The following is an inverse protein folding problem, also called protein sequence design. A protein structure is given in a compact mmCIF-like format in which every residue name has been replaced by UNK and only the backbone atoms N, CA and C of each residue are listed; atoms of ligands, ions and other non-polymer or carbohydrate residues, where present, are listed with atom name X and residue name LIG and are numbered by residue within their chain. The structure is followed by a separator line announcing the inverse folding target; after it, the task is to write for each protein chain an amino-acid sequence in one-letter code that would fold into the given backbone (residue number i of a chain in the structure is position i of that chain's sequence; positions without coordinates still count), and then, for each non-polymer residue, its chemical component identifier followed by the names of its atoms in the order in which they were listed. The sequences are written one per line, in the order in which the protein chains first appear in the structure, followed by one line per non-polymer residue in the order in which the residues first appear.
data_IF_549871799395
#
_entry.id   IF_549871799395
#
_cell.length_a   1.000
_cell.length_b   1.000
_cell.length_c   1.000
_cell.angle_alpha   90.00
_cell.angle_beta   90.00
_cell.angle_gamma   90.00
#
_symmetry.space_group_name_H-M   'P 1'
#
loop_
_entity.id
_entity.type
_entity.pdbx_description
1 polymer ?
#
# COMPACT_ATOMS: atom_id res chain seq x y z
N UNK A 1 -6.38 -27.83 1.01
CA UNK A 1 -6.01 -27.34 -0.07
C UNK A 1 -5.48 -28.62 -1.39
N UNK A 2 -5.57 -28.83 -2.25
CA UNK A 2 -4.96 -29.08 -3.10
C UNK A 2 -3.39 -28.72 -3.33
N UNK A 3 -2.25 -29.54 -3.36
CA UNK A 3 -1.10 -28.91 -3.65
C UNK A 3 -1.18 -28.61 -5.07
N UNK A 4 -1.07 -27.31 -5.84
CA UNK A 4 -0.75 -27.11 -6.46
C UNK A 4 0.84 -26.96 -6.79
N UNK A 5 0.92 -27.55 -8.37
CA UNK A 5 2.33 -27.56 -8.81
C UNK A 5 2.50 -26.32 -8.82
N UNK A 6 3.69 -25.31 -8.33
CA UNK A 6 4.24 -24.24 -8.67
C UNK A 6 5.29 -23.86 -9.03
N UNK A 7 5.34 -22.83 -10.48
CA UNK A 7 6.81 -23.23 -11.27
C UNK A 7 7.80 -22.16 -10.62
N UNK A 8 8.79 -21.88 -11.03
CA UNK A 8 9.72 -20.98 -10.36
C UNK A 8 9.14 -19.64 -10.34
N UNK A 9 8.71 -19.25 -11.57
CA UNK A 9 8.09 -17.49 -11.78
C UNK A 9 7.15 -17.72 -10.48
N UNK A 10 6.32 -18.39 -10.34
CA UNK A 10 5.05 -18.09 -9.45
C UNK A 10 5.55 -17.92 -8.19
N UNK A 11 6.21 -19.18 -7.87
CA UNK A 11 7.06 -18.77 -6.73
C UNK A 11 7.96 -17.44 -6.10
N UNK A 12 8.58 -17.12 -7.38
CA UNK A 12 9.26 -16.11 -6.86
C UNK A 12 8.46 -14.23 -6.70
N UNK A 13 7.00 -14.98 -7.69
CA UNK A 13 6.45 -13.95 -7.40
C UNK A 13 5.49 -13.79 -6.35
N UNK A 14 4.98 -14.96 -5.74
CA UNK A 14 4.56 -15.24 -4.56
C UNK A 14 5.62 -14.71 -3.45
N UNK A 15 6.85 -15.10 -3.38
CA UNK A 15 7.73 -14.63 -2.40
C UNK A 15 7.60 -12.71 -2.32
N UNK A 16 7.72 -12.21 -3.17
CA UNK A 16 7.61 -10.55 -3.57
C UNK A 16 6.38 -10.48 -2.98
N UNK A 17 5.06 -10.76 -3.61
CA UNK A 17 4.21 -10.20 -3.11
C UNK A 17 4.19 -10.60 -1.52
N UNK A 18 4.48 -11.81 -0.81
CA UNK A 18 4.84 -11.78 0.53
C UNK A 18 5.32 -11.02 1.44
N UNK A 19 6.66 -10.66 0.76
CA UNK A 19 7.60 -9.73 1.47
C UNK A 19 7.27 -8.04 1.55
N UNK A 20 6.50 -7.97 0.29
CA UNK A 20 5.39 -6.42 0.28
C UNK A 20 4.17 -6.61 1.26
N UNK A 21 3.39 -7.34 1.64
CA UNK A 21 2.15 -7.22 2.41
C UNK A 21 2.97 -7.30 3.91
N UNK A 22 4.17 -7.53 4.48
CA UNK A 22 4.65 -7.86 5.53
C UNK A 22 5.05 -6.65 6.21
N UNK A 23 5.37 -6.01 4.73
CA UNK A 23 6.11 -4.43 5.17
C UNK A 23 5.17 -3.80 4.87
N UNK A 24 4.19 -3.40 4.02
CA UNK A 24 3.16 -2.60 3.98
C UNK A 24 1.57 -3.69 3.46
N UNK A 25 1.15 -4.06 4.32
CA UNK A 25 -0.23 -5.06 4.69
C UNK A 25 -1.58 -4.07 3.65
N UNK A 26 -1.26 -3.14 3.61
CA UNK A 26 -2.39 -2.95 2.73
C UNK A 26 -2.14 -2.90 1.21
N UNK A 27 -0.69 -3.24 0.62
CA UNK A 27 -0.26 -3.30 -0.35
C UNK A 27 -1.17 -3.48 -1.61
N UNK A 28 -1.51 -3.04 -2.89
CA UNK A 28 -2.29 -3.75 -3.48
C UNK A 28 -3.43 -4.25 -3.12
N UNK A 29 -3.73 -3.25 -1.90
CA UNK A 29 -5.13 -3.53 -1.61
C UNK A 29 -5.96 -2.10 -2.33
N UNK A 30 -7.50 -2.37 -2.67
CA UNK A 30 -8.17 -1.21 -2.91
C UNK A 30 -8.82 -0.23 -1.82
N UNK A 31 -8.42 1.03 -2.11
CA UNK A 31 -8.46 2.24 -1.21
C UNK A 31 -10.10 2.29 -0.62
N UNK A 32 -10.02 2.31 0.83
CA UNK A 32 -11.41 2.66 1.48
C UNK A 32 -11.58 4.08 1.52
N UNK A 33 -12.89 4.23 1.58
CA UNK A 33 -13.36 5.74 2.43
C UNK A 33 -12.80 6.20 3.55
N UNK A 34 -12.65 5.26 4.21
CA UNK A 34 -11.46 5.48 5.80
C UNK A 34 -10.06 5.44 5.99
N UNK A 35 -9.55 4.91 4.90
CA UNK A 35 -7.87 4.92 4.75
C UNK A 35 -7.99 6.45 3.86
N UNK A 36 -9.09 6.89 2.90
CA UNK A 36 -8.52 8.25 2.68
C UNK A 36 -9.03 9.13 3.24
N UNK A 37 -9.75 8.81 4.50
CA UNK A 37 -10.00 9.74 5.09
C UNK A 37 -8.87 10.21 6.44
N UNK A 38 -8.23 9.21 6.46
CA UNK A 38 -7.32 8.90 7.54
C UNK A 38 -5.98 9.54 6.74
N UNK A 39 -6.19 9.12 5.05
CA UNK A 39 -4.70 9.64 4.98
C UNK A 39 -5.10 11.10 4.31
N UNK A 40 -6.29 11.92 4.15
CA UNK A 40 -6.74 13.31 3.74
C UNK A 40 -6.00 13.95 5.62
N UNK A 41 -6.61 13.31 6.48
CA UNK A 41 -6.33 13.74 7.91
C UNK A 41 -4.73 14.05 8.17
N UNK A 42 -4.35 13.13 7.97
CA UNK A 42 -2.89 12.85 8.28
C UNK A 42 -1.99 13.66 7.66
N UNK A 43 -2.63 14.16 6.20
CA UNK A 43 -1.37 14.97 5.27
C UNK A 43 -1.93 16.08 5.54
N UNK A 44 -3.14 16.48 5.71
CA UNK A 44 -3.16 18.14 6.13
C UNK A 44 -2.67 18.17 7.94
N UNK A 45 -2.16 17.48 8.29
CA UNK A 45 -1.87 17.48 9.72
C UNK A 45 -0.28 17.82 9.57
N UNK A 46 0.35 17.74 8.59
CA UNK A 46 1.30 17.33 8.68
C UNK A 46 2.90 16.49 8.21
N UNK A 47 1.97 15.06 8.82
CA UNK A 47 2.94 13.88 8.12
C UNK A 47 3.25 13.85 6.96
N UNK A 48 4.63 13.99 6.94
CA UNK A 48 5.61 13.13 6.07
C UNK A 48 4.80 11.64 5.35
N UNK A 49 5.33 11.68 3.52
CA UNK A 49 4.60 10.64 3.36
C UNK A 49 5.26 9.00 3.79
N UNK A 50 6.62 9.73 4.48
CA UNK A 50 6.86 7.92 5.20
C UNK A 50 5.86 7.71 6.63
N UNK A 51 6.01 8.72 6.81
CA UNK A 51 4.76 8.56 8.61
C UNK A 51 3.41 7.91 7.86
N UNK A 52 2.83 7.98 6.56
CA UNK A 52 1.56 8.20 6.37
C UNK A 52 1.51 6.92 5.80
N UNK A 53 2.97 6.35 5.15
CA UNK A 53 3.07 4.61 4.69
C UNK A 53 2.93 4.08 5.88
N UNK A 54 3.37 4.10 7.04
CA UNK A 54 3.71 3.52 8.02
C UNK A 54 2.31 3.35 8.76
N UNK A 55 1.74 4.36 8.92
CA UNK A 55 0.45 4.39 9.79
C UNK A 55 -0.97 3.73 8.60
N UNK A 56 -1.07 3.60 7.46
CA UNK A 56 -1.94 3.36 6.39
C UNK A 56 -1.30 1.56 6.12
N UNK A 57 -0.15 1.28 6.61
CA UNK A 57 0.49 -0.15 5.52
C UNK A 57 0.63 -0.20 4.25
N UNK A 58 1.32 0.93 3.72
CA UNK A 58 1.01 1.42 2.07
C UNK A 58 2.44 1.87 1.71
N UNK A 59 3.17 1.48 0.55
CA UNK A 59 3.83 1.86 0.21
C UNK A 59 4.12 3.36 0.22
N UNK A 60 5.07 3.97 0.28
CA UNK A 60 5.14 5.54 -0.11
C UNK A 60 4.60 5.85 -1.73
N UNK A 61 4.90 4.96 -2.81
CA UNK A 61 4.79 5.16 -4.11
C UNK A 61 2.91 5.27 -4.13
N UNK A 62 2.27 4.39 -3.17
CA UNK A 62 0.72 4.07 -3.31
C UNK A 62 -0.05 5.38 -2.58
N UNK A 63 0.81 6.18 -1.89
CA UNK A 63 0.28 7.32 -1.13
C UNK A 63 0.45 8.33 -1.73
N UNK A 64 1.58 8.45 -2.53
CA UNK A 64 1.57 9.62 -3.21
C UNK A 64 0.70 9.52 -4.36
N UNK A 65 0.58 8.63 -5.30
CA UNK A 65 -0.19 7.97 -6.14
C UNK A 65 -1.87 8.52 -5.66
N UNK A 66 -2.00 8.10 -4.25
CA UNK A 66 -3.47 8.45 -4.00
C UNK A 66 -3.56 9.92 -3.92
N UNK A 67 -2.44 10.72 -3.24
CA UNK A 67 -2.58 11.81 -2.81
C UNK A 67 -3.09 13.20 -3.89
N UNK A 68 -2.14 12.15 -5.09
CA UNK A 68 -2.47 13.04 -6.37
C UNK A 68 -3.88 13.17 -7.24
N UNK A 69 -4.58 11.74 -7.10
CA UNK A 69 -5.82 11.31 -7.34
C UNK A 69 -6.49 12.41 -6.83
N UNK A 70 -6.48 12.57 -5.17
CA UNK A 70 -7.13 13.84 -4.54
C UNK A 70 -6.88 14.79 -4.51
N UNK A 71 -5.70 15.37 -5.54
CA UNK A 71 -5.81 16.84 -5.88
C UNK A 71 -4.83 17.61 -4.84
N UNK A 72 -4.19 16.85 -3.39
CA UNK A 72 -3.96 17.36 -2.67
C UNK A 72 -2.05 17.55 -2.84
N UNK A 73 -1.97 16.85 -3.80
CA UNK A 73 -0.06 17.49 -4.68
C UNK A 73 -0.19 17.07 -6.03
N UNK A 74 0.64 17.85 -6.50
CA UNK A 74 0.61 17.74 -8.00
C UNK A 74 1.61 16.16 -8.50
#
# INVERSE_FOLDING_TARGET
MPERQIDENETLKTNYLEKTRVKHPSAYKRWTADEETRLVSGYRAGKSVSALSEMLGREAGGIRSRLKKLALIE
#
